data_IF_476313062673
#
_entry.id   IF_476313062673
#
_cell.length_a   1.000
_cell.length_b   1.000
_cell.length_c   1.000
_cell.angle_alpha   90.00
_cell.angle_beta   90.00
_cell.angle_gamma   90.00
#
_symmetry.space_group_name_H-M   'P 1'
#
loop_
_entity.id
_entity.type
_entity.pdbx_description
1 polymer ?
#
# COMPACT_ATOMS: atom_id res chain seq x y z
N UNK A 1 11.20 -12.64 -13.46
CA UNK A 1 11.85 -11.76 -12.52
C UNK A 1 12.72 -12.76 -11.43
N UNK A 2 13.51 -12.14 -11.55
CA UNK A 2 14.52 -12.57 -10.59
C UNK A 2 14.32 -12.62 -9.34
N UNK A 3 13.95 -13.44 -8.43
CA UNK A 3 13.77 -13.35 -7.14
C UNK A 3 14.91 -12.63 -5.79
N UNK A 4 15.07 -11.45 -5.75
CA UNK A 4 16.25 -10.75 -4.80
C UNK A 4 16.11 -11.54 -3.40
N UNK A 5 17.97 -12.11 -3.19
CA UNK A 5 18.19 -12.69 -2.44
C UNK A 5 18.91 -11.65 -0.87
N UNK A 6 18.70 -11.84 -0.27
CA UNK A 6 19.75 -11.20 1.05
C UNK A 6 20.83 -11.54 0.61
N UNK A 7 22.08 -10.26 0.33
CA UNK A 7 23.64 -10.42 0.42
C UNK A 7 24.39 -11.27 1.79
N UNK A 8 23.69 -11.41 2.45
CA UNK A 8 24.42 -12.53 3.25
C UNK A 8 24.59 -13.88 3.00
N UNK A 9 25.65 -14.50 2.62
CA UNK A 9 26.36 -15.29 2.39
C UNK A 9 25.20 -16.82 2.76
N UNK A 10 24.88 -17.25 1.52
CA UNK A 10 23.98 -18.64 1.47
C UNK A 10 22.56 -18.45 1.55
N UNK A 11 21.93 -17.15 2.29
CA UNK A 11 20.72 -16.16 2.43
C UNK A 11 19.82 -16.79 1.24
N UNK A 12 18.60 -17.43 1.24
CA UNK A 12 18.06 -17.51 0.66
C UNK A 12 16.28 -16.57 0.85
N UNK A 13 16.62 -15.93 2.32
CA UNK A 13 15.71 -14.71 2.54
C UNK A 13 15.58 -13.59 1.81
N UNK A 14 14.56 -13.13 1.44
CA UNK A 14 14.12 -12.17 1.10
C UNK A 14 14.37 -10.95 1.10
N UNK A 15 15.27 -9.64 0.72
CA UNK A 15 16.02 -8.56 1.52
C UNK A 15 14.88 -7.92 1.80
N UNK A 16 14.67 -7.13 3.03
CA UNK A 16 13.97 -5.89 3.63
C UNK A 16 14.44 -5.17 4.24
N UNK A 17 15.67 -4.74 4.56
CA UNK A 17 16.79 -4.13 5.20
C UNK A 17 17.43 -3.60 4.32
N UNK A 18 18.14 -2.21 4.62
CA UNK A 18 19.25 -1.33 4.30
C UNK A 18 19.42 -0.48 5.18
N UNK A 19 20.60 0.37 4.73
CA UNK A 19 21.37 1.16 5.79
C UNK A 19 20.59 2.60 5.37
N UNK A 20 20.53 3.70 6.19
CA UNK A 20 20.18 5.16 6.41
C UNK A 20 20.49 5.94 4.41
N UNK A 21 19.82 6.07 3.92
CA UNK A 21 20.12 6.77 2.96
C UNK A 21 20.19 5.93 1.45
N UNK A 22 19.37 4.77 1.63
CA UNK A 22 19.25 3.72 0.34
C UNK A 22 18.49 3.44 0.17
N UNK A 23 17.94 3.13 -1.10
CA UNK A 23 16.68 2.71 -1.86
C UNK A 23 16.05 1.35 -1.99
N UNK A 24 17.33 0.60 -2.01
CA UNK A 24 17.23 -1.30 -1.96
C UNK A 24 17.77 -1.74 -0.96
N UNK A 25 16.56 -2.80 -0.35
CA UNK A 25 16.79 -3.71 0.49
C UNK A 25 18.30 -4.76 -0.01
N UNK A 26 18.61 -4.80 0.95
CA UNK A 26 20.20 -5.60 0.73
C UNK A 26 19.78 -6.89 1.65
N UNK A 27 19.57 -6.88 2.87
CA UNK A 27 19.96 -7.87 4.11
C UNK A 27 18.25 -8.20 3.98
N UNK A 28 17.76 -9.29 4.88
CA UNK A 28 17.05 -9.78 5.52
C UNK A 28 16.78 -9.55 6.85
N UNK A 29 15.60 -9.78 7.59
CA UNK A 29 15.26 -9.27 9.00
C UNK A 29 16.31 -10.26 10.39
N UNK A 30 16.98 -11.55 9.52
CA UNK A 30 17.80 -12.29 10.44
C UNK A 30 19.25 -11.33 9.91
N UNK A 31 19.60 -10.81 9.02
CA UNK A 31 20.89 -10.36 9.12
C UNK A 31 20.75 -8.79 9.20
N UNK A 32 19.44 -8.29 9.85
CA UNK A 32 19.51 -6.37 10.17
C UNK A 32 21.19 -6.15 11.52
N UNK A 33 21.75 -5.23 10.36
CA UNK A 33 22.71 -4.40 11.82
C UNK A 33 22.44 -2.91 12.28
N UNK A 34 22.81 -3.16 13.12
CA UNK A 34 22.52 -2.04 13.66
C UNK A 34 22.90 -0.41 12.77
N UNK A 35 21.79 0.72 12.40
CA UNK A 35 21.80 1.41 11.72
C UNK A 35 21.13 1.06 10.49
N UNK A 36 20.52 -0.28 10.04
CA UNK A 36 19.83 -0.26 9.13
C UNK A 36 18.42 -0.34 9.59
N UNK A 37 17.61 0.29 8.58
CA UNK A 37 16.25 0.28 7.98
C UNK A 37 15.26 -0.45 7.15
N UNK A 38 14.04 -0.91 7.67
CA UNK A 38 13.53 -2.05 7.12
C UNK A 38 12.33 -0.75 5.88
N UNK A 39 12.73 -1.35 4.84
CA UNK A 39 11.98 -0.72 3.53
C UNK A 39 11.00 -0.99 3.26
N UNK A 40 10.43 -2.48 3.60
CA UNK A 40 9.16 -3.28 3.38
C UNK A 40 8.25 -3.29 4.36
N UNK A 41 8.85 -3.35 5.52
CA UNK A 41 7.79 -3.29 6.46
C UNK A 41 7.99 -1.44 6.72
N UNK A 42 7.27 -0.46 6.02
CA UNK A 42 6.59 0.86 6.70
C UNK A 42 6.08 0.49 7.56
N UNK A 43 6.66 1.31 9.11
CA UNK A 43 6.56 1.59 10.24
C UNK A 43 5.79 2.85 10.21
N UNK A 44 4.34 2.95 11.70
CA UNK A 44 4.15 3.82 12.18
C UNK A 44 5.01 4.92 12.35
N UNK A 45 4.45 6.51 11.73
CA UNK A 45 5.66 7.43 11.47
C UNK A 45 5.34 8.27 13.18
N UNK A 46 5.00 7.84 13.71
CA UNK A 46 5.47 8.40 15.09
C UNK A 46 6.54 7.83 16.04
N UNK A 47 7.54 8.16 16.27
CA UNK A 47 8.76 7.69 17.11
C UNK A 47 8.82 6.85 17.74
N UNK A 48 9.60 5.65 17.64
CA UNK A 48 9.79 4.83 18.71
C UNK A 48 8.77 3.79 18.18
N UNK A 49 7.66 3.91 17.22
CA UNK A 49 6.49 3.03 17.08
C UNK A 49 6.72 1.72 15.96
N UNK A 50 6.96 0.61 16.02
CA UNK A 50 7.04 -0.22 15.00
C UNK A 50 5.89 -1.02 14.96
N UNK A 51 4.57 -0.62 15.16
CA UNK A 51 3.53 -1.17 14.70
C UNK A 51 3.48 -0.78 13.21
N UNK A 52 2.83 -1.56 12.51
CA UNK A 52 2.14 -1.46 11.11
C UNK A 52 1.61 -0.12 11.09
N UNK A 53 1.55 0.76 9.84
CA UNK A 53 0.16 1.84 9.97
C UNK A 53 -0.55 1.66 8.96
N UNK A 54 -2.09 1.42 9.37
CA UNK A 54 -2.93 1.30 8.93
C UNK A 54 -3.70 2.77 8.47
N UNK A 55 -3.46 3.99 9.34
CA UNK A 55 -4.72 4.86 9.48
C UNK A 55 -3.80 5.95 8.46
N UNK A 56 -4.25 6.88 8.45
CA UNK A 56 -4.19 8.25 7.87
C UNK A 56 -5.43 8.96 7.42
N UNK A 57 -5.20 10.05 6.99
CA UNK A 57 -6.62 11.14 6.78
C UNK A 57 -7.43 10.71 5.90
N UNK A 58 -8.64 11.18 5.30
CA UNK A 58 -9.72 10.96 4.26
C UNK A 58 -8.54 11.36 3.18
N UNK A 59 -8.71 10.58 1.73
CA UNK A 59 -7.91 11.23 0.85
C UNK A 59 -6.93 10.62 0.13
N UNK A 60 -5.94 9.83 1.53
CA UNK A 60 -4.43 9.62 1.04
C UNK A 60 -4.62 7.84 1.33
N UNK A 61 -3.92 7.41 0.34
CA UNK A 61 -3.80 6.06 0.03
C UNK A 61 -2.83 5.24 0.58
N UNK A 62 -2.26 5.91 1.18
CA UNK A 62 -1.01 4.85 2.44
C UNK A 62 -1.44 5.62 3.65
N UNK A 63 -1.29 4.32 4.99
CA UNK A 63 -1.53 3.93 5.86
C UNK A 63 -0.24 4.89 6.88
N UNK A 64 -0.29 6.20 7.27
CA UNK A 64 1.17 6.43 7.78
C UNK A 64 0.99 6.10 9.40
N UNK A 65 -0.19 6.06 10.27
CA UNK A 65 -0.20 5.74 11.65
C UNK A 65 -0.65 4.61 11.71
N UNK A 66 -0.33 3.74 13.03
CA UNK A 66 -1.32 2.75 13.59
C UNK A 66 -2.20 2.88 14.31
N UNK A 67 -3.14 2.21 14.66
CA UNK A 67 -4.37 1.85 15.29
C UNK A 67 -4.14 2.62 17.04
N UNK A 68 -3.18 2.96 17.34
CA UNK A 68 -2.67 3.55 18.70
C UNK A 68 -2.53 4.92 18.43
N UNK A 69 -1.65 4.95 17.51
CA UNK A 69 -1.47 6.47 17.27
C UNK A 69 -2.11 7.18 15.97
N UNK A 70 -3.50 7.01 15.67
CA UNK A 70 -4.17 7.25 14.96
C UNK A 70 -4.69 8.59 15.91
N UNK A 71 -4.60 9.99 15.24
CA UNK A 71 -5.44 10.90 15.62
C UNK A 71 -7.15 11.19 15.59
N UNK A 72 -7.63 12.63 15.87
CA UNK A 72 -9.27 12.90 15.51
C UNK A 72 -9.12 12.87 13.64
N UNK A 73 -10.19 12.36 12.73
CA UNK A 73 -10.14 12.63 11.62
C UNK A 73 -9.44 11.63 10.76
N UNK A 74 -8.77 10.67 11.21
CA UNK A 74 -7.49 9.25 10.61
C UNK A 74 -8.57 8.92 10.40
N UNK A 75 -8.90 8.04 8.94
CA UNK A 75 -9.58 6.43 8.71
C UNK A 75 -8.63 5.44 8.43
N UNK A 76 -8.98 4.30 8.67
CA UNK A 76 -8.17 3.03 8.57
C UNK A 76 -8.43 2.93 6.65
N UNK A 77 -6.71 3.08 6.16
CA UNK A 77 -6.64 3.75 4.65
C UNK A 77 -6.35 1.72 3.92
N UNK A 78 -6.20 0.99 4.97
CA UNK A 78 -5.76 -0.29 4.33
C UNK A 78 -6.67 -1.57 4.52
N UNK A 79 -7.51 -1.29 5.61
CA UNK A 79 -7.98 -2.75 5.78
C UNK A 79 -9.31 -2.31 5.82
N UNK A 80 -10.40 -2.37 4.39
CA UNK A 80 -11.69 -1.62 4.34
C UNK A 80 -12.65 -2.87 3.77
N UNK A 81 -13.50 -2.79 4.28
CA UNK A 81 -14.99 -3.81 3.74
C UNK A 81 -15.34 -2.68 3.10
N UNK A 82 -16.70 -3.09 1.67
CA UNK A 82 -17.70 -2.42 1.48
C UNK A 82 -18.16 -1.72 2.48
N UNK A 83 -18.71 -0.53 1.96
CA UNK A 83 -19.35 0.56 2.87
C UNK A 83 -21.21 0.06 2.90
N UNK A 84 -21.39 -1.00 2.12
CA UNK A 84 -22.81 -1.45 1.67
C UNK A 84 -22.78 -2.68 3.42
N UNK A 85 -24.12 -2.08 3.86
CA UNK A 85 -24.04 -2.25 5.06
C UNK A 85 -24.12 -4.50 4.79
N UNK A 86 -23.75 -5.17 5.37
CA UNK A 86 -23.95 -6.33 5.82
C UNK A 86 -23.16 -6.82 4.47
N UNK A 87 -22.10 -6.64 3.97
CA UNK A 87 -20.92 -7.01 2.99
C UNK A 87 -19.97 -6.83 3.51
N UNK A 88 -19.23 -8.10 2.97
CA UNK A 88 -17.86 -8.70 3.61
C UNK A 88 -16.48 -8.26 2.46
N UNK A 89 -17.51 -8.18 1.65
CA UNK A 89 -16.45 -7.98 0.03
C UNK A 89 -15.49 -7.09 0.19
N UNK A 90 -13.91 -6.78 -0.41
CA UNK A 90 -12.95 -5.94 -0.63
C UNK A 90 -13.59 -4.74 -1.12
N UNK A 91 -13.36 -3.18 -1.11
CA UNK A 91 -13.89 -2.52 -1.82
C UNK A 91 -12.52 -1.85 -3.25
N UNK A 92 -13.21 -2.05 -4.13
CA UNK A 92 -12.50 -1.29 -4.86
C UNK A 92 -12.58 -0.23 -6.28
N UNK A 93 -13.85 -0.03 -5.76
CA UNK A 93 -14.95 1.18 -6.41
C UNK A 93 -15.18 2.50 -5.65
N UNK A 94 -15.32 3.44 -5.97
CA UNK A 94 -15.28 5.00 -5.72
C UNK A 94 -15.40 5.47 -7.23
N UNK A 95 -15.72 7.24 -7.05
CA UNK A 95 -15.80 8.47 -7.79
C UNK A 95 -14.45 8.49 -8.27
N UNK A 96 -14.34 9.33 -9.44
CA UNK A 96 -12.70 9.47 -10.32
C UNK A 96 -12.34 10.57 -9.51
N UNK A 97 -10.77 10.37 -8.89
CA UNK A 97 -10.21 11.72 -8.23
C UNK A 97 -10.32 10.73 -6.79
N UNK A 98 -10.74 9.73 -6.53
CA UNK A 98 -10.76 8.90 -4.83
C UNK A 98 -9.64 7.89 -4.85
N UNK A 99 -8.35 7.96 -4.27
CA UNK A 99 -7.83 6.58 -4.18
C UNK A 99 -8.45 5.51 -3.53
N UNK A 100 -9.37 5.68 -2.57
CA UNK A 100 -10.11 5.06 -1.73
C UNK A 100 -10.98 4.09 -2.09
N UNK A 101 -10.67 2.41 -3.09
CA UNK A 101 -12.01 1.77 -2.91
C UNK A 101 -13.29 2.27 -1.53
N UNK A 102 -14.76 2.19 -1.94
CA UNK A 102 -15.67 2.62 -1.08
C UNK A 102 -16.62 1.32 -1.29
N UNK A 103 -16.90 0.63 -2.36
CA UNK A 103 -17.49 -0.13 -2.48
C UNK A 103 -16.95 -1.67 -3.33
N UNK A 104 -17.64 -2.81 -3.30
CA UNK A 104 -17.57 -3.55 -3.76
C UNK A 104 -17.88 -3.37 -5.29
N UNK A 105 -17.75 -4.98 -6.62
CA UNK A 105 -18.62 -4.46 -7.40
C UNK A 105 -19.57 -4.67 -7.75
N UNK A 106 -20.00 -5.25 -6.63
CA UNK A 106 -21.64 -5.43 -6.68
C UNK A 106 -22.15 -4.12 -6.42
N UNK A 107 -21.83 -3.64 -5.53
CA UNK A 107 -22.51 -2.35 -4.74
C UNK A 107 -21.99 -1.12 -5.56
N UNK A 108 -21.38 -1.00 -6.38
CA UNK A 108 -21.02 0.13 -7.16
C UNK A 108 -21.99 0.83 -7.75
N UNK A 109 -21.85 2.43 -7.57
CA UNK A 109 -23.03 2.57 -8.30
C UNK A 109 -22.49 3.43 -9.87
N UNK A 110 -23.49 4.11 -10.69
CA UNK A 110 -23.00 4.60 -12.08
C UNK A 110 -22.30 6.38 -11.30
N UNK A 111 -21.20 5.64 -12.26
CA UNK A 111 -19.93 6.94 -12.04
C UNK A 111 -18.86 6.56 -11.36
N UNK A 112 -18.95 5.51 -10.62
CA UNK A 112 -17.59 4.77 -9.72
C UNK A 112 -16.82 4.11 -11.24
N UNK A 113 -15.76 4.19 -10.48
CA UNK A 113 -14.29 3.51 -11.47
C UNK A 113 -13.52 2.80 -10.39
N UNK A 114 -13.11 1.82 -10.79
CA UNK A 114 -12.44 0.41 -10.53
C UNK A 114 -10.79 1.57 -10.04
N UNK A 115 -10.67 2.28 -8.67
CA UNK A 115 -9.56 2.68 -8.49
C UNK A 115 -8.62 2.59 -7.77
N UNK A 116 -9.06 0.94 -7.56
CA UNK A 116 -7.65 -0.30 -6.75
C UNK A 116 -6.67 -0.78 -8.58
N UNK A 117 -7.62 -1.62 -9.00
CA UNK A 117 -7.47 -2.47 -10.16
C UNK A 117 -7.42 -1.02 -11.64
N UNK A 118 -6.88 -0.22 -11.83
CA UNK A 118 -7.16 0.42 -13.20
C UNK A 118 -7.03 -0.43 -14.28
N UNK A 119 -7.38 -0.04 -14.92
CA UNK A 119 -7.39 -0.83 -16.32
C UNK A 119 -6.76 -0.26 -17.82
N UNK A 120 -6.15 -0.66 -18.42
CA UNK A 120 -5.46 0.40 -19.55
C UNK A 120 -6.72 0.71 -20.50
N UNK A 121 -6.35 2.33 -20.52
CA UNK A 121 -7.75 3.52 -21.52
C UNK A 121 -7.77 2.89 -22.79
N UNK A 122 -6.77 1.95 -23.16
CA UNK A 122 -6.75 1.33 -24.67
C UNK A 122 -7.85 0.14 -24.34
N UNK A 123 -9.24 0.38 -25.64
CA UNK A 123 -10.30 -0.48 -25.62
C UNK A 123 -9.94 -2.22 -25.81
N UNK A 124 -10.74 -2.92 -25.41
CA UNK A 124 -10.21 -4.52 -25.03
C UNK A 124 -8.92 -4.77 -24.85
N UNK A 125 -8.24 -3.81 -23.93
CA UNK A 125 -6.69 -4.26 -22.91
C UNK A 125 -6.87 -4.72 -21.08
N UNK A 126 -7.35 -5.83 -21.07
CA UNK A 126 -7.04 -6.22 -19.60
C UNK A 126 -6.31 -6.56 -19.23
N UNK A 127 -5.13 -5.41 -19.38
CA UNK A 127 -3.83 -5.30 -18.56
C UNK A 127 -3.76 -4.44 -17.55
N UNK A 128 -3.58 -4.25 -16.38
CA UNK A 128 -3.08 -3.03 -15.34
C UNK A 128 -1.86 -2.26 -16.68
N UNK A 129 -2.27 -0.89 -16.16
CA UNK A 129 -1.55 0.04 -16.69
C UNK A 129 0.06 -0.12 -15.87
N UNK A 130 1.08 -0.16 -16.44
CA UNK A 130 2.49 0.16 -15.67
C UNK A 130 3.38 0.86 -15.81
N UNK A 131 2.70 2.20 -16.17
CA UNK A 131 3.52 3.59 -17.06
C UNK A 131 2.51 4.51 -16.85
N UNK A 132 2.54 5.75 -16.17
CA UNK A 132 1.84 6.89 -16.19
C UNK A 132 2.52 7.72 -16.82
N UNK A 133 1.52 9.45 -16.84
CA UNK A 133 2.48 10.45 -17.65
C UNK A 133 3.38 10.99 -16.36
N UNK A 134 4.04 12.08 -16.33
CA UNK A 134 4.76 13.03 -15.72
C UNK A 134 3.58 13.66 -14.47
N UNK A 135 3.44 13.13 -13.65
CA UNK A 135 2.89 13.94 -12.85
C UNK A 135 1.69 13.49 -12.11
N UNK A 136 0.87 12.54 -12.91
CA UNK A 136 -0.23 11.81 -12.51
C UNK A 136 0.19 11.11 -11.42
N UNK A 137 -0.45 10.22 -10.49
CA UNK A 137 -0.45 9.46 -9.77
C UNK A 137 -1.22 8.35 -9.85
N UNK A 138 -0.23 6.98 -9.67
CA UNK A 138 -0.67 5.36 -10.29
C UNK A 138 -2.31 5.36 -9.01
#
# INVERSE_FOLDING_TARGET
>A
VKNKRCEEGGCNKQPSFTFEGEHRARFCAQHQRPGMVDLKSKKCEQDGCSKLPYFNFEGECRGRFCAQHKVQGMVDVKSKMCEQAGCSKGPYFNFEGECRGRFCAQHRVQGMVDVKNKRCEQAECSKQPSFNFEGEER
#
